data_IF_771579578371
#
_entry.id   IF_771579578371
#
_cell.length_a   1.000
_cell.length_b   1.000
_cell.length_c   1.000
_cell.angle_alpha   90.00
_cell.angle_beta   90.00
_cell.angle_gamma   90.00
#
_symmetry.space_group_name_H-M   'P 1'
#
loop_
_entity.id
_entity.type
_entity.pdbx_description
1 polymer ?
#
# COMPACT_ATOMS: atom_id res chain seq x y z
N UNK A 1 9.89 3.54 -9.95
CA UNK A 1 9.40 3.26 -11.45
C UNK A 1 7.84 2.94 -11.19
N UNK A 2 7.63 1.61 -10.46
CA UNK A 2 6.08 1.30 -10.43
C UNK A 2 5.17 1.83 -9.73
N UNK A 3 5.55 3.02 -8.50
CA UNK A 3 4.53 4.08 -8.06
C UNK A 3 4.23 5.15 -9.10
N UNK A 4 5.32 5.77 -9.73
CA UNK A 4 5.08 6.80 -11.11
C UNK A 4 3.76 6.06 -11.91
N UNK A 5 4.62 4.78 -12.39
CA UNK A 5 3.31 4.11 -13.42
C UNK A 5 1.83 4.42 -12.97
N UNK A 6 1.55 3.86 -11.25
CA UNK A 6 0.59 3.91 -10.64
C UNK A 6 -0.33 5.74 -10.98
N UNK A 7 0.80 6.58 -10.35
CA UNK A 7 -0.08 7.80 -10.47
C UNK A 7 -0.24 8.44 -11.90
N UNK A 8 0.64 7.85 -13.00
CA UNK A 8 0.26 8.23 -14.44
C UNK A 8 -1.57 7.81 -14.50
N UNK A 9 -1.76 6.42 -14.44
CA UNK A 9 -2.65 5.37 -14.62
C UNK A 9 -4.01 6.51 -13.74
N UNK A 10 -3.71 7.25 -12.50
CA UNK A 10 -4.89 7.82 -12.18
C UNK A 10 -5.30 9.23 -12.73
N UNK A 11 -4.03 9.80 -13.42
CA UNK A 11 -3.82 11.19 -14.04
C UNK A 11 -4.27 11.06 -15.20
N UNK A 12 -4.45 9.84 -15.93
CA UNK A 12 -5.01 9.55 -16.98
C UNK A 12 -6.77 8.85 -17.02
N UNK A 13 -7.07 8.78 -15.64
CA UNK A 13 -8.38 7.97 -15.07
C UNK A 13 -8.77 6.41 -15.80
N UNK A 14 -7.29 5.77 -15.66
CA UNK A 14 -8.00 4.25 -15.98
C UNK A 14 -8.24 3.88 -14.69
N UNK A 15 -7.44 4.37 -13.52
CA UNK A 15 -7.90 4.01 -11.87
C UNK A 15 -8.35 4.87 -10.97
N UNK A 16 -8.94 4.53 -10.33
CA UNK A 16 -9.35 5.44 -9.12
C UNK A 16 -8.46 6.03 -8.29
N UNK A 17 -7.78 4.46 -7.37
CA UNK A 17 -6.80 4.74 -6.28
C UNK A 17 -5.95 3.59 -6.34
N UNK A 18 -4.80 3.62 -5.62
CA UNK A 18 -3.61 3.00 -5.47
C UNK A 18 -3.43 1.74 -4.69
N UNK A 19 -3.43 0.74 -4.37
CA UNK A 19 -2.81 -0.28 -3.23
C UNK A 19 -1.68 -0.93 -3.32
N UNK A 20 -1.50 -1.60 -2.33
CA UNK A 20 -0.02 -2.43 -2.34
C UNK A 20 -0.63 -3.99 -1.90
N UNK A 21 0.46 -4.51 -2.34
CA UNK A 21 0.15 -5.96 -1.83
C UNK A 21 1.17 -6.78 -1.18
N UNK A 22 0.86 -8.22 -0.34
CA UNK A 22 2.33 -8.49 0.05
C UNK A 22 3.42 -7.39 0.79
N UNK A 23 3.06 -6.42 1.26
CA UNK A 23 4.15 -5.73 1.79
C UNK A 23 4.52 -5.59 3.17
N UNK A 24 5.52 -5.76 3.49
CA UNK A 24 5.71 -5.66 4.92
C UNK A 24 6.12 -3.91 5.43
N UNK A 25 6.04 -3.48 6.88
CA UNK A 25 6.11 -1.98 7.36
C UNK A 25 7.06 -1.45 6.60
N UNK A 26 8.11 -2.23 6.44
CA UNK A 26 9.13 -1.34 5.94
C UNK A 26 9.09 -0.90 4.54
N UNK A 27 7.97 -1.98 4.05
CA UNK A 27 8.49 -1.60 2.55
C UNK A 27 7.58 -0.76 1.82
N UNK A 28 5.72 -0.98 3.43
CA UNK A 28 4.68 0.03 2.69
C UNK A 28 5.26 1.42 3.22
N UNK A 29 6.02 1.84 4.40
CA UNK A 29 6.75 2.77 4.76
C UNK A 29 6.88 3.80 3.52
N UNK A 30 8.48 3.08 2.64
CA UNK A 30 9.15 3.59 1.62
C UNK A 30 8.60 3.76 0.74
N UNK A 31 7.12 2.45 0.38
CA UNK A 31 5.82 2.64 -0.65
C UNK A 31 5.47 4.30 -0.40
N UNK A 32 4.44 4.61 0.49
CA UNK A 32 4.14 5.78 0.88
C UNK A 32 5.42 6.78 0.64
N UNK A 33 6.62 6.66 0.84
CA UNK A 33 7.05 8.06 0.79
C UNK A 33 7.72 8.40 -0.46
N UNK A 34 7.82 7.16 -1.21
CA UNK A 34 7.79 7.58 -2.89
C UNK A 34 6.79 7.75 -3.70
N UNK A 35 5.66 7.78 -3.38
CA UNK A 35 4.32 8.27 -4.09
C UNK A 35 4.74 9.83 -3.87
N UNK A 36 3.85 11.17 -4.88
CA UNK A 36 4.76 12.00 -5.02
C UNK A 36 2.47 12.92 -5.18
N UNK A 37 2.19 12.42 -5.47
CA UNK A 37 0.33 12.81 -5.65
C UNK A 37 -0.59 12.16 -5.01
N UNK A 38 -0.30 10.62 -5.12
CA UNK A 38 -1.35 10.32 -4.80
C UNK A 38 -1.29 9.34 -3.41
N UNK A 39 -1.97 8.87 -2.27
CA UNK A 39 -1.98 8.40 -1.20
C UNK A 39 -2.36 6.96 -1.49
N UNK A 40 -1.44 6.07 -0.97
CA UNK A 40 -1.76 4.11 -1.28
C UNK A 40 -2.65 3.52 -0.25
N UNK A 41 -4.19 3.78 -0.62
CA UNK A 41 -5.60 3.83 0.00
C UNK A 41 -5.34 2.48 1.04
N UNK A 42 -5.08 1.31 0.27
CA UNK A 42 -4.79 -0.03 0.69
C UNK A 42 -3.71 -0.57 0.65
N UNK A 43 -3.73 -2.06 1.77
CA UNK A 43 -2.66 -3.01 1.87
C UNK A 43 -3.48 -4.22 1.63
N UNK A 44 -3.36 -5.04 1.32
CA UNK A 44 -3.85 -6.47 1.18
C UNK A 44 -2.83 -7.40 1.52
N UNK A 45 -2.93 -7.88 2.84
CA UNK A 45 -2.21 -9.09 3.49
C UNK A 45 -3.01 -9.99 3.70
N UNK A 46 -1.84 -11.50 3.93
CA UNK A 46 -2.59 -12.61 4.51
C UNK A 46 -2.56 -12.57 6.16
N UNK A 47 -4.21 -12.20 6.08
CA UNK A 47 -4.38 -12.34 7.85
C UNK A 47 -5.93 -13.25 8.05
N UNK A 48 -5.41 -14.37 8.70
CA UNK A 48 -6.35 -14.94 9.46
C UNK A 48 -6.36 -15.71 11.13
N UNK A 49 -7.07 -16.28 11.42
CA UNK A 49 -7.08 -17.02 12.73
C UNK A 49 -5.39 -17.88 12.55
N UNK A 50 -4.92 -18.32 11.95
CA UNK A 50 -4.01 -18.71 12.40
C UNK A 50 -2.53 -18.07 11.64
N UNK A 51 -2.94 -16.90 11.38
CA UNK A 51 -1.68 -15.88 10.79
C UNK A 51 -1.64 -14.47 11.34
N UNK A 52 -2.00 -13.80 12.53
CA UNK A 52 -2.20 -12.89 12.88
C UNK A 52 -0.73 -11.85 12.98
N UNK A 53 0.24 -12.11 12.07
CA UNK A 53 1.48 -11.45 12.04
C UNK A 53 1.82 -10.11 11.97
N UNK A 54 0.58 -9.58 11.23
CA UNK A 54 0.73 -8.15 11.18
C UNK A 54 -0.37 -6.96 12.40
N UNK A 55 -0.52 -7.52 13.17
CA UNK A 55 -1.05 -7.28 14.28
C UNK A 55 0.16 -6.31 15.15
N UNK A 56 0.79 -6.94 15.49
CA UNK A 56 2.10 -5.88 15.90
C UNK A 56 2.72 -4.55 15.69
N UNK A 57 2.55 -4.62 14.25
CA UNK A 57 3.25 -3.41 13.16
C UNK A 57 2.43 -2.65 12.38
N UNK A 58 2.09 -3.71 11.26
CA UNK A 58 1.53 -2.77 9.70
C UNK A 58 -0.27 -2.62 10.19
N UNK A 59 -0.37 -2.89 10.89
CA UNK A 59 -1.84 -3.14 11.32
C UNK A 59 -2.67 -1.51 11.79
N UNK A 60 -1.44 -1.85 13.03
CA UNK A 60 -1.59 -0.66 13.80
C UNK A 60 -1.18 0.82 13.29
N UNK A 61 -0.06 0.52 12.16
CA UNK A 61 0.37 1.95 11.00
C UNK A 61 -0.87 1.76 9.82
N UNK A 62 -1.52 1.24 10.24
CA UNK A 62 -2.81 1.53 9.31
C UNK A 62 -4.04 1.85 9.36
N UNK A 63 -4.32 1.77 10.65
CA UNK A 63 -5.20 2.06 11.90
C UNK A 63 -4.86 4.10 12.01
#
# INVERSE_FOLDING_TARGET
ETMSALEHLVDIGKIRYIGISNFDLKQTEKAAESMKKYEIISTQMPYNLNNRTIETDLKPYCD
#
